data_IF_137914309139
#
_entry.id   IF_137914309139
#
_cell.length_a   1.000
_cell.length_b   1.000
_cell.length_c   1.000
_cell.angle_alpha   90.00
_cell.angle_beta   90.00
_cell.angle_gamma   90.00
#
_symmetry.space_group_name_H-M   'P 1'
#
loop_
_entity.id
_entity.type
_entity.pdbx_description
1 polymer ?
#
# COMPACT_ATOMS: atom_id res chain seq x y z
N UNK A 1 0.09 2.03 18.92
CA UNK A 1 0.63 0.79 19.32
C UNK A 1 1.88 0.55 17.73
N UNK A 2 2.84 0.92 17.87
CA UNK A 2 3.78 0.85 16.71
C UNK A 2 4.32 -0.35 16.19
N UNK A 3 3.80 -1.76 14.99
CA UNK A 3 4.11 -2.57 14.37
C UNK A 3 5.46 -2.89 14.79
N UNK A 4 6.24 -4.12 15.03
CA UNK A 4 7.63 -4.83 15.14
C UNK A 4 7.78 -6.07 14.60
N UNK A 5 6.58 -6.67 14.43
CA UNK A 5 6.90 -8.07 13.72
C UNK A 5 6.20 -8.37 12.35
N UNK A 6 6.33 -8.75 11.26
CA UNK A 6 5.72 -9.25 9.94
C UNK A 6 4.67 -9.94 10.45
N UNK A 7 4.02 -10.15 9.72
CA UNK A 7 2.26 -11.22 9.86
C UNK A 7 3.08 -12.37 9.15
N UNK A 8 4.00 -12.48 8.39
CA UNK A 8 4.11 -13.42 7.92
C UNK A 8 4.64 -14.79 8.84
N UNK A 9 4.24 -15.68 9.10
CA UNK A 9 4.81 -16.95 9.96
C UNK A 9 6.59 -17.14 9.47
N UNK A 10 6.93 -17.00 8.68
CA UNK A 10 8.31 -17.38 8.44
C UNK A 10 8.94 -16.70 7.49
N UNK A 11 9.49 -15.56 7.77
CA UNK A 11 10.11 -15.03 6.25
C UNK A 11 11.45 -15.90 6.19
N UNK A 12 11.57 -16.31 5.14
CA UNK A 12 12.84 -17.08 4.68
C UNK A 12 14.03 -15.93 4.52
N UNK A 13 14.91 -16.25 5.18
CA UNK A 13 16.04 -15.31 5.21
C UNK A 13 17.05 -15.04 3.99
N UNK A 14 17.26 -15.97 3.32
CA UNK A 14 17.57 -16.47 2.12
C UNK A 14 16.79 -16.23 1.16
N UNK A 15 17.24 -15.64 0.00
CA UNK A 15 16.70 -15.72 -0.94
C UNK A 15 15.44 -14.37 -1.02
N UNK A 16 15.46 -13.28 -0.31
CA UNK A 16 14.36 -12.33 0.13
C UNK A 16 14.56 -10.98 0.79
N UNK A 17 14.26 -10.04 0.25
CA UNK A 17 14.26 -8.54 1.17
C UNK A 17 13.07 -8.28 1.56
N UNK A 18 12.79 -7.54 2.73
CA UNK A 18 11.64 -6.93 3.16
C UNK A 18 11.42 -5.42 3.71
N UNK A 19 10.83 -4.77 3.29
CA UNK A 19 10.87 -3.50 3.88
C UNK A 19 9.39 -3.19 4.82
N UNK A 20 9.46 -2.04 6.04
CA UNK A 20 7.71 -2.09 6.67
C UNK A 20 7.95 -0.29 7.04
N UNK A 21 6.81 0.27 5.94
CA UNK A 21 6.84 1.73 6.77
C UNK A 21 5.81 1.63 7.94
N UNK A 22 5.98 2.31 9.17
CA UNK A 22 5.67 2.33 10.45
C UNK A 22 4.63 3.61 10.47
N UNK A 23 3.33 3.03 10.72
CA UNK A 23 2.78 4.68 11.29
C UNK A 23 2.52 5.86 10.29
N UNK A 24 2.60 5.62 8.79
CA UNK A 24 2.00 6.60 7.44
C UNK A 24 1.03 6.70 7.26
N UNK A 25 1.07 8.28 6.90
CA UNK A 25 -0.03 8.87 7.39
C UNK A 25 -1.30 8.87 6.13
N UNK A 26 -1.23 7.67 6.03
CA UNK A 26 -2.00 7.01 5.04
C UNK A 26 -3.72 6.43 4.84
N UNK A 27 -4.77 6.31 4.21
CA UNK A 27 -5.90 5.19 4.54
C UNK A 27 -5.39 3.58 4.48
N UNK A 28 -5.82 3.01 5.52
CA UNK A 28 -6.07 1.62 5.50
C UNK A 28 -6.80 1.01 4.37
N UNK A 29 -7.70 1.31 4.22
CA UNK A 29 -9.00 0.73 2.96
C UNK A 29 -8.12 0.63 1.72
N UNK A 30 -7.42 1.65 1.16
CA UNK A 30 -6.94 2.19 0.00
C UNK A 30 -5.76 1.26 -0.28
N UNK A 31 -4.89 1.20 0.85
CA UNK A 31 -3.64 0.44 0.99
C UNK A 31 -3.71 -0.95 0.79
N UNK A 32 -5.09 -1.28 1.63
CA UNK A 32 -5.71 -3.14 1.16
C UNK A 32 -5.91 -2.81 -0.27
N UNK A 33 -6.76 -2.50 -0.85
CA UNK A 33 -6.71 -2.17 -2.04
C UNK A 33 -5.79 -1.89 -3.43
N UNK A 34 -4.47 -1.26 -2.88
CA UNK A 34 -3.72 -1.48 -4.03
C UNK A 34 -2.53 -2.63 -3.52
N UNK A 35 -2.81 -2.83 -2.72
CA UNK A 35 -2.23 -4.79 -2.31
C UNK A 35 -2.75 -5.68 -2.91
N UNK A 36 -3.85 -5.55 -3.27
CA UNK A 36 -4.52 -6.59 -3.84
C UNK A 36 -4.35 -6.34 -5.03
N UNK A 37 -4.18 -5.17 -5.82
CA UNK A 37 -3.68 -5.00 -6.95
C UNK A 37 -2.17 -5.49 -7.88
N UNK A 38 -1.49 -5.38 -6.48
CA UNK A 38 -0.18 -5.11 -6.97
C UNK A 38 0.51 -6.48 -6.42
N UNK A 39 0.05 -7.51 -5.73
CA UNK A 39 0.49 -8.47 -4.62
C UNK A 39 0.60 -9.52 -6.19
N UNK A 40 2.00 -10.11 -6.37
CA UNK A 40 2.48 -10.96 -7.15
C UNK A 40 3.43 -10.80 -8.64
N UNK A 41 3.12 -8.72 -8.18
CA UNK A 41 3.60 -8.62 -9.65
C UNK A 41 5.05 -8.50 -9.61
N UNK A 42 6.09 -8.24 -10.44
CA UNK A 42 7.39 -7.49 -10.71
C UNK A 42 7.20 -6.29 -9.93
N UNK A 43 8.25 -6.21 -8.90
CA UNK A 43 8.37 -4.66 -8.55
C UNK A 43 8.36 -3.64 -9.52
N UNK A 44 9.28 -3.99 -10.56
CA UNK A 44 8.99 -2.36 -11.57
C UNK A 44 7.60 -2.61 -12.27
N UNK A 45 7.61 -3.55 -12.69
CA UNK A 45 6.12 -3.47 -13.06
C UNK A 45 5.03 -2.52 -12.56
N UNK A 46 5.12 -3.06 -10.73
CA UNK A 46 4.47 -2.66 -9.51
C UNK A 46 4.49 -1.17 -9.41
N UNK A 47 5.58 -0.91 -9.65
CA UNK A 47 6.23 1.14 -9.22
C UNK A 47 5.60 1.33 -11.17
N UNK A 48 5.49 0.59 -12.07
CA UNK A 48 5.22 1.48 -13.30
C UNK A 48 3.32 1.84 -13.45
N UNK A 49 2.81 0.42 -12.95
CA UNK A 49 1.81 0.70 -12.33
C UNK A 49 1.38 1.98 -11.82
N UNK A 50 1.77 2.10 -10.75
CA UNK A 50 1.52 2.93 -9.43
C UNK A 50 1.87 4.39 -10.59
N UNK A 51 3.12 4.21 -10.94
CA UNK A 51 3.51 5.61 -11.44
C UNK A 51 2.25 6.03 -12.29
N UNK A 52 1.64 5.31 -12.86
CA UNK A 52 0.04 5.72 -14.22
C UNK A 52 -0.83 6.32 -13.37
N UNK A 53 -1.19 5.22 -11.83
CA UNK A 53 -2.37 6.15 -11.21
C UNK A 53 -1.82 7.02 -10.68
N UNK A 54 -0.63 7.70 -10.31
CA UNK A 54 -0.24 9.25 -9.81
C UNK A 54 -0.30 9.94 -11.03
N UNK A 55 -0.05 9.81 -12.08
CA UNK A 55 -0.44 10.65 -13.14
C UNK A 55 -2.19 10.71 -13.33
N UNK A 56 -2.51 9.45 -13.09
CA UNK A 56 -4.09 9.37 -13.16
C UNK A 56 -4.38 9.14 -14.39
N UNK A 57 -3.23 8.68 -15.26
CA UNK A 57 -3.97 7.87 -16.31
C UNK A 57 -4.62 6.28 -16.59
N UNK A 58 -4.21 5.68 -14.89
CA UNK A 58 -5.21 4.70 -14.85
C UNK A 58 -5.96 4.91 -13.35
N UNK A 59 -6.94 4.74 -13.07
CA UNK A 59 -7.60 4.50 -11.85
C UNK A 59 -7.65 3.09 -11.04
N UNK A 60 -6.88 3.51 -9.89
CA UNK A 60 -7.23 2.02 -8.62
C UNK A 60 -8.33 1.32 -8.25
N UNK A 61 -8.94 0.34 -9.07
CA UNK A 61 -10.14 -0.41 -9.46
C UNK A 61 -10.41 -0.86 -7.32
N UNK A 62 -10.96 -0.51 -6.89
CA UNK A 62 -11.67 -0.84 -5.76
C UNK A 62 -12.78 -1.95 -5.27
N UNK A 63 -12.22 -2.89 -4.83
CA UNK A 63 -12.81 -4.58 -4.80
C UNK A 63 -13.66 -4.69 -3.51
N UNK A 64 -13.27 -4.51 -2.16
CA UNK A 64 -13.85 -4.85 -1.37
C UNK A 64 -14.42 -3.32 -0.72
N UNK A 65 -13.74 -1.90 -0.30
CA UNK A 65 -13.97 -0.82 -0.24
C UNK A 65 -14.64 0.04 -1.15
N UNK A 66 -15.58 -0.34 -1.87
CA UNK A 66 -16.05 0.08 -2.71
C UNK A 66 -17.77 0.76 -2.87
N UNK A 67 -18.61 0.45 -1.40
CA UNK A 67 -19.85 1.25 -1.13
C UNK A 67 -20.05 2.72 -1.41
N UNK A 68 -21.09 3.12 -2.09
CA UNK A 68 -20.94 4.97 -2.15
C UNK A 68 -20.34 5.11 -3.02
N UNK A 69 -19.63 4.41 -3.97
CA UNK A 69 -18.53 5.10 -4.88
C UNK A 69 -18.75 5.24 -6.27
N UNK A 70 -18.86 6.07 -7.29
CA UNK A 70 -19.45 6.53 -8.38
C UNK A 70 -18.29 5.57 -9.32
N UNK A 71 -18.66 5.28 -9.98
CA UNK A 71 -18.36 4.66 -11.47
C UNK A 71 -17.01 5.83 -12.24
N UNK A 72 -16.37 5.11 -12.34
CA UNK A 72 -15.53 5.89 -13.46
C UNK A 72 -14.93 5.25 -14.71
N UNK A 73 -15.12 6.34 -15.58
CA UNK A 73 -14.88 5.91 -16.87
C UNK A 73 -13.36 6.41 -17.13
N UNK A 74 -12.50 5.07 -17.53
CA UNK A 74 -11.15 5.27 -17.94
C UNK A 74 -11.01 4.32 -18.32
N UNK A 75 -9.19 3.71 -18.32
CA UNK A 75 -8.64 2.36 -17.95
C UNK A 75 -8.30 1.50 -16.62
N UNK A 76 -8.60 0.55 -16.42
CA UNK A 76 -8.10 0.48 -14.87
C UNK A 76 -7.79 -1.32 -15.12
N UNK A 77 -6.82 -1.60 -14.15
CA UNK A 77 -6.79 -3.20 -14.26
C UNK A 77 -7.39 -3.82 -13.80
N UNK A 78 -8.20 -5.12 -14.65
CA UNK A 78 -9.40 -5.74 -14.77
C UNK A 78 -10.59 -5.04 -15.18
N UNK A 79 -11.95 -6.00 -14.89
CA UNK A 79 -13.56 -5.16 -15.37
C UNK A 79 -14.45 -4.31 -14.37
N UNK A 80 -13.25 -3.86 -13.61
CA UNK A 80 -14.23 -2.90 -12.40
C UNK A 80 -13.96 -1.41 -12.66
N UNK A 81 -15.77 -1.08 -12.85
CA UNK A 81 -15.87 0.24 -12.81
C UNK A 81 -16.37 1.35 -12.10
N UNK A 82 -15.78 0.61 -10.61
CA UNK A 82 -15.87 1.36 -9.73
C UNK A 82 -14.37 1.57 -8.92
N UNK A 83 -13.82 3.13 -8.63
CA UNK A 83 -12.72 3.07 -8.50
C UNK A 83 -12.21 4.74 -8.23
N UNK A 84 -11.26 5.07 -7.47
CA UNK A 84 -10.17 6.24 -7.07
C UNK A 84 -8.59 6.46 -7.61
N UNK A 85 -8.29 7.61 -7.43
CA UNK A 85 -6.68 8.37 -7.32
C UNK A 85 -6.48 8.21 -6.05
N UNK A 86 -5.81 7.17 -5.34
CA UNK A 86 -5.31 7.74 -3.79
C UNK A 86 -4.13 8.00 -3.85
N UNK A 87 -4.02 9.76 -4.13
CA UNK A 87 -2.38 9.67 -4.65
C UNK A 87 -1.51 9.79 -3.55
N UNK A 88 -1.78 10.08 -1.93
CA UNK A 88 -1.12 9.84 -0.94
C UNK A 88 -0.62 8.74 -0.51
N UNK A 89 -1.77 7.35 -0.88
CA UNK A 89 -1.40 5.94 -0.64
C UNK A 89 0.05 5.60 -1.69
N UNK A 90 -0.40 6.22 -2.75
CA UNK A 90 0.39 5.72 -4.23
C UNK A 90 1.68 6.15 -3.81
N UNK A 91 2.04 7.43 -3.64
CA UNK A 91 2.87 7.72 -3.35
C UNK A 91 4.10 7.25 -2.29
N UNK A 92 3.28 6.74 -1.20
CA UNK A 92 4.20 6.10 -0.24
C UNK A 92 4.65 4.68 -0.31
N UNK A 93 3.47 3.96 -1.30
CA UNK A 93 3.88 2.86 -1.67
C UNK A 93 5.14 2.41 -2.81
N UNK A 94 5.16 3.35 -3.85
CA UNK A 94 6.46 3.76 -4.75
C UNK A 94 7.62 3.93 -3.59
N UNK A 95 7.66 4.72 -2.75
CA UNK A 95 8.35 4.79 -2.21
C UNK A 95 8.91 3.36 -0.72
N UNK A 96 7.76 2.46 -0.82
CA UNK A 96 7.96 1.35 0.29
C UNK A 96 8.61 0.62 -0.77
N UNK A 97 8.54 0.52 -2.71
CA UNK A 97 9.12 -0.75 -3.13
C UNK A 97 10.52 -0.16 -3.69
N UNK A 98 10.62 1.09 -3.89
CA UNK A 98 12.13 1.34 -4.03
C UNK A 98 13.37 1.02 -2.64
N UNK A 99 12.37 1.38 -1.60
CA UNK A 99 13.21 0.74 0.01
C UNK A 99 13.29 -0.51 -0.18
N UNK A 100 12.37 -1.33 -0.80
CA UNK A 100 12.55 -2.82 -0.62
C UNK A 100 13.58 -3.15 -1.76
N UNK A 101 13.58 -2.51 -3.21
CA UNK A 101 14.41 -2.78 -4.16
C UNK A 101 16.24 -2.44 -3.83
N UNK A 102 16.34 -1.31 -3.14
CA UNK A 102 17.44 -1.14 -1.72
C UNK A 102 18.13 -2.56 -1.35
N UNK A 103 17.10 -2.57 -0.62
CA UNK A 103 17.06 -3.43 0.39
C UNK A 103 17.65 -4.94 -0.32
N UNK A 104 17.07 -5.08 -1.40
CA UNK A 104 17.64 -6.57 -1.96
C UNK A 104 18.85 -6.48 -2.88
N UNK A 105 19.07 -5.46 -3.26
CA UNK A 105 20.64 -4.46 -4.08
C UNK A 105 21.41 -4.82 -2.54
N UNK A 106 21.56 -4.57 -1.29
CA UNK A 106 22.20 -4.36 -0.16
C UNK A 106 22.45 -6.20 0.09
N UNK A 107 21.70 -6.75 -0.34
CA UNK A 107 21.60 -8.53 0.61
C UNK A 107 22.54 -8.76 -0.97
N UNK A 108 22.28 -8.38 -2.07
CA UNK A 108 22.96 -9.19 -3.34
C UNK A 108 22.29 -10.16 -4.08
N UNK A 109 20.87 -9.52 -4.04
CA UNK A 109 19.70 -10.27 -5.20
C UNK A 109 19.87 -9.50 -6.11
N UNK A 110 19.38 -10.14 -7.40
CA UNK A 110 19.00 -9.77 -8.71
C UNK A 110 17.60 -8.10 -8.35
N UNK A 111 17.78 -7.24 -8.23
CA UNK A 111 17.04 -6.25 -7.90
C UNK A 111 15.98 -5.77 -8.93
N UNK A 112 16.17 -6.62 -10.53
CA UNK A 112 15.76 -6.01 -11.69
C UNK A 112 14.68 -7.58 -11.59
N UNK A 113 15.53 -8.32 -11.27
CA UNK A 113 14.04 -9.68 -11.31
C UNK A 113 13.28 -10.23 -9.37
N UNK A 114 12.89 -9.19 -9.18
CA UNK A 114 11.98 -9.38 -7.88
C UNK A 114 10.39 -9.50 -8.08
N UNK A 115 10.00 -10.34 -7.46
CA UNK A 115 8.38 -10.28 -7.22
C UNK A 115 7.99 -10.43 -5.89
N UNK A 116 6.99 -9.93 -6.00
CA UNK A 116 6.39 -9.59 -4.29
C UNK A 116 5.63 -10.71 -4.14
N UNK A 117 6.05 -11.38 -3.04
CA UNK A 117 5.66 -12.55 -2.07
C UNK A 117 4.82 -12.36 -1.42
N UNK A 118 4.98 -11.63 -0.16
CA UNK A 118 4.14 -10.77 0.52
C UNK A 118 3.77 -9.16 0.44
N UNK A 119 2.67 -8.72 1.25
CA UNK A 119 2.05 -7.08 1.23
C UNK A 119 1.26 -7.30 2.75
N UNK A 120 1.30 -6.80 3.05
CA UNK A 120 0.19 -6.40 4.07
C UNK A 120 -0.23 -4.72 4.73
N UNK A 121 -1.40 -4.48 4.96
CA UNK A 121 -1.40 -2.90 5.52
C UNK A 121 -2.12 -3.55 7.02
N UNK A 122 -1.47 -3.02 8.00
CA UNK A 122 -2.31 -2.94 9.40
C UNK A 122 -2.46 -1.02 9.81
N UNK A 123 -3.71 -1.00 10.52
CA UNK A 123 -3.82 -0.32 11.33
C UNK A 123 -3.27 0.56 12.17
N UNK A 124 -3.06 1.70 11.74
CA UNK A 124 -1.35 2.62 12.59
C UNK A 124 -2.15 3.50 13.98
N UNK A 125 -1.48 3.85 14.82
CA UNK A 125 -1.69 4.43 15.74
C UNK A 125 -2.61 5.89 15.36
N UNK A 126 -3.68 6.00 15.37
CA UNK A 126 -5.02 6.99 15.12
C UNK A 126 -4.99 8.21 16.29
N UNK A 127 -3.66 9.37 15.96
CA UNK A 127 -4.29 10.74 16.76
C UNK A 127 -5.46 11.14 16.27
N UNK A 128 -5.43 11.70 17.51
CA UNK A 128 -7.12 12.73 18.15
C UNK A 128 -6.92 14.12 18.05
N UNK A 129 -8.06 14.49 17.64
CA UNK A 129 -8.05 16.24 17.56
C UNK A 129 -9.48 16.50 18.26
N UNK A 130 -9.28 17.64 19.06
CA UNK A 130 -10.67 17.94 20.13
C UNK A 130 -11.50 18.75 19.14
N UNK A 131 -12.96 18.22 19.02
CA UNK A 131 -13.80 19.70 18.20
C UNK A 131 -13.83 20.78 19.18
N UNK A 132 -14.63 21.57 18.50
CA UNK A 132 -15.14 22.87 19.28
C UNK A 132 -16.65 22.50 20.18
N UNK A 133 -16.28 23.07 20.94
CA UNK A 133 -17.90 22.65 22.16
C UNK A 133 -19.42 22.96 21.19
N UNK A 134 -20.46 22.51 20.92
CA UNK A 134 -21.42 23.19 20.68
C UNK A 134 -22.41 22.31 19.47
N UNK A 135 -21.13 21.84 18.20
CA UNK A 135 -21.57 20.56 17.51
C UNK A 135 -22.37 19.50 18.05
N UNK A 136 -22.96 18.87 17.34
CA UNK A 136 -23.44 17.83 17.70
C UNK A 136 -22.85 16.24 17.79
N UNK A 137 -22.48 15.59 18.50
CA UNK A 137 -21.04 15.01 18.44
C UNK A 137 -19.99 15.42 18.90
N UNK A 138 -19.69 15.65 20.28
CA UNK A 138 -18.46 15.78 21.04
C UNK A 138 -17.04 14.39 20.22
N UNK A 139 -16.86 14.17 18.82
CA UNK A 139 -16.51 13.01 18.44
C UNK A 139 -14.97 13.67 18.21
N UNK A 140 -14.33 13.25 18.61
CA UNK A 140 -12.28 12.86 18.83
C UNK A 140 -12.86 12.68 17.02
N UNK A 141 -11.69 14.02 16.12
CA UNK A 141 -11.30 13.20 14.80
C UNK A 141 -10.31 12.27 14.81
N UNK A 142 -10.41 11.46 14.43
CA UNK A 142 -9.12 10.38 14.30
C UNK A 142 -8.42 10.34 12.98
N UNK A 143 -7.11 10.91 13.06
CA UNK A 143 -6.04 11.21 12.10
C UNK A 143 -6.35 9.35 11.40
N UNK A 144 -5.99 9.26 10.34
CA UNK A 144 -5.62 7.94 9.58
C UNK A 144 -4.14 7.74 9.36
N UNK A 145 -4.09 6.73 9.79
CA UNK A 145 -2.29 5.89 9.36
C UNK A 145 -2.56 4.38 9.87
N UNK A 146 -1.76 4.10 8.70
CA UNK A 146 -1.37 2.06 8.57
C UNK A 146 0.14 1.66 9.06
N UNK A 147 0.48 0.49 9.22
CA UNK A 147 1.58 0.27 8.76
C UNK A 147 1.73 -0.92 7.49
N UNK A 148 2.25 -0.46 6.84
CA UNK A 148 2.22 -1.44 5.40
C UNK A 148 3.62 -2.20 5.59
N UNK A 149 3.71 -3.46 4.97
CA UNK A 149 4.78 -4.25 5.08
C UNK A 149 4.98 -4.69 3.30
N UNK A 150 6.17 -5.14 3.49
CA UNK A 150 6.27 -5.94 2.22
C UNK A 150 7.29 -7.34 1.96
N UNK A 151 7.32 -7.73 1.23
CA UNK A 151 8.40 -8.95 1.26
C UNK A 151 8.56 -9.29 -0.20
N UNK A 152 9.66 -9.52 -0.59
CA UNK A 152 9.80 -9.86 -2.05
C UNK A 152 11.04 -11.08 -2.41
N UNK A 153 11.25 -11.74 -3.19
CA UNK A 153 12.14 -12.70 -2.84
C UNK A 153 12.37 -12.98 -4.47
N UNK A 154 13.58 -13.19 -5.18
CA UNK A 154 13.79 -13.00 -6.48
C UNK A 154 13.11 -14.27 -7.21
N UNK A 155 12.43 -13.57 -8.82
CA UNK A 155 12.20 -14.50 -9.57
C UNK A 155 12.99 -16.31 -10.14
N UNK A 156 12.93 -17.07 -9.83
CA UNK A 156 13.58 -18.00 -10.43
C UNK A 156 13.64 -18.07 -12.08
#
# INVERSE_FOLDING_TARGET
>A
MVKKAYQVAQVQRKGTASAMMKNKPVSLKYSVEIISNIKGMRVDKAIEYLKRILSMEEYLPLRKYNRKIGHKKGEAKGFTKVGKYPLRCVGAFIELLENVKANADYKGLDSDNLIITHMFASQGFARRSNQAQGRISGKARKRKSAHIEIVVREAR
#
